data_IF_478337567494
#
_entry.id   IF_478337567494
#
_cell.length_a   1.000
_cell.length_b   1.000
_cell.length_c   1.000
_cell.angle_alpha   90.00
_cell.angle_beta   90.00
_cell.angle_gamma   90.00
#
_symmetry.space_group_name_H-M   'P 1'
#
loop_
_entity.id
_entity.type
_entity.pdbx_description
1 polymer ?
#
# COMPACT_ATOMS: atom_id res chain seq x y z
N UNK A 1 45.01 16.90 23.14
CA UNK A 1 44.64 15.86 22.45
C UNK A 1 43.96 14.66 23.51
N UNK A 2 42.46 14.27 23.53
CA UNK A 2 41.99 14.13 22.08
C UNK A 2 40.53 14.31 22.02
N UNK A 3 39.50 14.75 21.31
CA UNK A 3 38.25 15.56 21.64
C UNK A 3 37.47 14.04 20.88
N UNK A 4 36.95 13.10 22.39
CA UNK A 4 35.79 11.85 21.38
C UNK A 4 34.80 12.73 20.67
N UNK A 5 34.40 12.73 19.95
CA UNK A 5 33.18 12.98 19.08
C UNK A 5 32.52 11.89 18.96
N UNK A 6 31.05 11.29 19.88
CA UNK A 6 30.81 9.81 19.73
C UNK A 6 29.48 10.52 18.61
N UNK A 7 29.48 10.33 17.65
CA UNK A 7 28.79 10.59 16.57
C UNK A 7 27.30 9.17 16.77
N UNK A 8 26.06 9.76 17.48
CA UNK A 8 25.31 8.89 17.66
C UNK A 8 24.91 8.27 16.11
N UNK A 9 24.74 7.23 16.01
CA UNK A 9 24.67 6.10 14.87
C UNK A 9 23.21 6.00 15.47
N UNK A 10 22.50 7.12 14.23
CA UNK A 10 21.10 6.89 14.25
C UNK A 10 21.13 6.74 13.07
N UNK A 11 21.10 5.26 12.83
CA UNK A 11 20.55 4.02 11.87
C UNK A 11 18.89 3.59 12.07
N UNK A 12 18.13 4.51 12.76
CA UNK A 12 16.73 3.97 12.88
C UNK A 12 16.21 3.69 11.49
N UNK A 13 16.13 2.45 10.46
CA UNK A 13 15.54 2.23 9.53
C UNK A 13 13.98 2.33 10.13
N UNK A 14 13.15 2.95 9.71
CA UNK A 14 11.69 3.19 10.60
C UNK A 14 10.87 2.72 9.36
N UNK A 15 10.16 1.53 9.33
CA UNK A 15 9.35 0.91 8.56
C UNK A 15 8.21 1.26 10.12
N UNK A 16 8.01 2.16 10.22
CA UNK A 16 6.80 2.78 11.22
C UNK A 16 5.80 2.03 9.76
N UNK A 17 4.80 0.90 10.49
CA UNK A 17 3.73 0.05 10.01
C UNK A 17 3.01 0.85 9.28
N UNK A 18 3.36 1.64 7.92
CA UNK A 18 3.03 2.69 7.20
C UNK A 18 3.32 2.51 5.65
N UNK A 19 2.45 2.72 4.85
CA UNK A 19 2.84 2.70 3.34
C UNK A 19 3.86 4.10 3.29
N UNK A 20 4.56 3.87 2.46
CA UNK A 20 5.79 5.17 1.84
C UNK A 20 5.32 6.00 0.21
N UNK A 21 4.66 6.71 0.66
CA UNK A 21 4.62 7.47 -0.87
C UNK A 21 5.83 8.59 -1.60
N UNK A 22 7.11 8.49 -0.99
CA UNK A 22 8.35 8.93 -1.23
C UNK A 22 8.28 9.25 -2.82
N UNK A 23 7.98 8.08 -3.57
CA UNK A 23 7.88 7.65 -5.01
C UNK A 23 6.72 7.73 -5.51
N UNK A 24 5.48 8.06 -5.42
CA UNK A 24 4.38 7.95 -5.30
C UNK A 24 4.39 8.61 -6.68
N UNK A 25 4.27 8.44 -8.16
CA UNK A 25 3.69 8.75 -9.53
C UNK A 25 2.14 9.13 -10.36
N UNK A 26 1.10 9.32 -9.15
CA UNK A 26 -0.25 9.22 -9.87
C UNK A 26 -0.31 9.84 -11.41
N UNK A 27 -0.40 8.68 -12.44
CA UNK A 27 -0.50 9.09 -13.68
C UNK A 27 -2.11 10.10 -13.99
N UNK A 28 -2.30 11.00 -15.48
CA UNK A 28 -3.22 11.29 -15.49
C UNK A 28 -4.68 10.58 -15.45
N UNK A 29 -5.63 11.65 -14.54
CA UNK A 29 -6.74 10.65 -14.14
C UNK A 29 -6.93 10.44 -13.54
N UNK A 30 -5.66 9.82 -12.70
CA UNK A 30 -5.56 9.98 -10.84
C UNK A 30 -6.54 10.87 -10.52
N UNK A 31 -7.49 10.40 -9.31
CA UNK A 31 -7.93 11.62 -8.53
C UNK A 31 -7.19 11.75 -7.13
N UNK A 32 -6.73 13.40 -7.26
CA UNK A 32 -5.73 13.62 -5.91
C UNK A 32 -6.23 12.96 -4.74
N UNK A 33 -7.46 12.76 -4.31
CA UNK A 33 -7.98 11.98 -2.97
C UNK A 33 -7.68 10.55 -3.29
N UNK A 34 -7.14 9.94 -3.81
CA UNK A 34 -6.97 8.49 -3.88
C UNK A 34 -5.33 8.07 -3.05
N UNK A 35 -4.64 8.98 -2.98
CA UNK A 35 -3.88 9.23 -2.41
C UNK A 35 -3.76 8.83 -0.79
N UNK A 36 -4.62 9.65 -0.30
CA UNK A 36 -5.18 10.03 1.27
C UNK A 36 -6.28 8.65 1.36
N UNK A 37 -7.03 7.93 0.70
CA UNK A 37 -7.88 6.80 0.24
C UNK A 37 -6.91 5.42 0.55
N UNK A 38 -5.63 5.53 0.03
CA UNK A 38 -5.02 4.23 -0.21
C UNK A 38 -3.91 4.29 0.88
N UNK A 39 -3.46 5.76 1.38
CA UNK A 39 -2.87 5.41 2.90
C UNK A 39 -3.98 4.78 3.97
N UNK A 40 -5.17 5.67 3.80
CA UNK A 40 -6.15 5.46 5.03
C UNK A 40 -6.33 3.38 4.72
N UNK A 41 -6.19 3.34 3.84
CA UNK A 41 -6.60 1.78 3.42
C UNK A 41 -5.91 0.68 3.66
N UNK A 42 -4.84 1.22 3.29
CA UNK A 42 -3.00 0.20 3.71
C UNK A 42 -2.77 0.36 4.72
N UNK A 43 -2.77 1.52 5.37
CA UNK A 43 -2.04 1.16 6.69
C UNK A 43 -2.67 0.57 7.73
N UNK A 44 -3.62 0.62 7.98
CA UNK A 44 -4.17 -0.52 8.66
C UNK A 44 -3.94 -2.48 8.72
N UNK A 45 -3.56 -2.59 7.50
CA UNK A 45 -3.02 -3.92 6.81
C UNK A 45 -1.52 -4.07 7.32
N UNK A 46 -0.67 -3.05 7.49
CA UNK A 46 0.32 -2.72 7.74
C UNK A 46 1.00 -3.09 8.95
N UNK A 47 -0.42 -2.50 10.11
CA UNK A 47 -0.34 -2.38 12.01
C UNK A 47 -0.45 -4.09 12.35
N UNK A 48 0.87 -4.16 12.40
CA UNK A 48 0.76 -5.74 13.71
C UNK A 48 -0.36 -5.80 14.56
N UNK A 49 -0.86 -4.79 14.88
CA UNK A 49 -2.21 -4.61 16.29
C UNK A 49 -3.52 -4.49 15.33
N UNK A 50 -3.55 -3.95 14.28
CA UNK A 50 -4.96 -4.30 13.60
C UNK A 50 -5.58 -5.22 13.89
N UNK A 51 -7.01 -5.14 13.72
CA UNK A 51 -8.14 -6.59 13.93
C UNK A 51 -9.03 -6.83 12.44
N UNK A 52 -9.69 -5.42 12.57
CA UNK A 52 -10.30 -5.36 11.74
C UNK A 52 -10.37 -4.27 10.99
N UNK A 53 -9.90 -3.44 11.23
CA UNK A 53 -10.10 -1.67 10.98
C UNK A 53 -9.52 -1.77 9.16
N UNK A 54 -8.60 -2.83 8.81
CA UNK A 54 -8.34 -3.11 7.42
C UNK A 54 -10.02 -3.37 6.33
N UNK A 55 -10.23 -4.67 7.00
CA UNK A 55 -11.43 -5.55 6.14
C UNK A 55 -12.62 -5.05 6.39
N UNK A 56 -12.65 -3.70 7.34
CA UNK A 56 -14.03 -2.49 7.56
C UNK A 56 -14.41 -1.98 6.51
N UNK A 57 -13.08 -1.43 5.49
CA UNK A 57 -13.04 -1.18 3.80
C UNK A 57 -14.23 -1.70 3.29
N UNK A 58 -14.23 -3.22 3.25
CA UNK A 58 -14.47 -4.09 2.14
C UNK A 58 -15.79 -4.14 2.61
N UNK A 59 -16.58 -4.77 1.16
CA UNK A 59 -17.95 -5.03 1.64
C UNK A 59 -18.33 -6.44 2.05
N UNK A 60 -19.17 -6.78 2.38
CA UNK A 60 -19.57 -7.92 3.02
C UNK A 60 -19.09 -9.01 1.93
N UNK A 61 -19.15 -9.30 1.12
CA UNK A 61 -18.74 -10.43 -0.16
C UNK A 61 -17.38 -9.83 -1.02
N UNK A 62 -16.85 -8.80 -0.39
CA UNK A 62 -15.54 -8.34 -0.82
C UNK A 62 -14.59 -9.26 -0.61
N UNK A 63 -13.28 -9.69 -1.47
CA UNK A 63 -12.10 -11.09 -1.65
C UNK A 63 -11.32 -10.06 -1.28
N UNK A 64 -10.11 -10.27 -0.10
CA UNK A 64 -9.05 -10.07 -0.23
C UNK A 64 -8.18 -11.41 -0.52
N UNK A 65 -6.97 -11.26 -1.01
CA UNK A 65 -6.43 -12.81 -1.12
C UNK A 65 -4.75 -12.04 -0.73
N UNK A 66 -4.52 -11.40 0.50
CA UNK A 66 -3.24 -11.32 1.08
C UNK A 66 -3.11 -10.45 2.20
N UNK A 67 -2.75 -10.95 3.41
CA UNK A 67 -2.64 -10.43 4.84
C UNK A 67 -0.88 -10.58 5.24
N UNK A 68 -0.16 -9.55 5.40
CA UNK A 68 1.03 -9.81 5.87
C UNK A 68 1.71 -8.43 6.46
N UNK A 69 2.20 -8.20 7.49
CA UNK A 69 2.91 -6.97 8.28
C UNK A 69 4.07 -6.73 7.28
N UNK A 70 3.85 -5.63 6.11
CA UNK A 70 4.91 -5.31 5.48
C UNK A 70 4.47 -4.24 4.85
N UNK A 71 5.40 -2.96 4.60
CA UNK A 71 5.66 -1.91 3.83
C UNK A 71 5.48 -1.42 2.71
N UNK A 72 4.69 -0.89 1.97
CA UNK A 72 4.44 -0.38 0.43
C UNK A 72 5.13 0.82 0.23
N UNK A 73 5.45 0.64 -0.91
CA UNK A 73 6.58 1.83 -1.71
C UNK A 73 5.18 1.96 -3.05
N UNK A 74 4.62 2.35 -3.00
CA UNK A 74 3.90 2.59 -4.50
C UNK A 74 4.88 3.19 -5.34
N UNK A 75 4.76 3.25 -6.62
CA UNK A 75 5.92 3.87 -7.17
C UNK A 75 4.39 4.54 -8.52
N UNK A 76 3.75 3.73 -9.08
CA UNK A 76 3.15 4.44 -10.36
C UNK A 76 1.46 4.15 -9.65
N UNK A 77 1.17 4.58 -9.98
CA UNK A 77 -0.74 4.35 -10.30
C UNK A 77 -1.60 4.68 -11.31
N UNK A 78 -2.85 4.62 -11.49
CA UNK A 78 -3.25 4.64 -12.42
C UNK A 78 -4.84 4.16 -12.12
N UNK A 79 -5.58 4.76 -13.66
CA UNK A 79 -7.34 3.63 -13.65
C UNK A 79 -7.25 3.10 -14.58
N UNK A 80 -7.10 1.75 -14.51
CA UNK A 80 -7.37 0.64 -15.39
C UNK A 80 -8.52 0.54 -15.81
N UNK A 81 -9.25 0.28 -15.29
CA UNK A 81 -10.54 0.92 -15.48
C UNK A 81 -11.93 1.52 -14.50
N UNK A 82 -12.88 2.22 -15.71
CA UNK A 82 -13.78 2.86 -15.47
C UNK A 82 -15.24 2.32 -15.59
N UNK A 83 -16.13 2.66 -14.55
CA UNK A 83 -17.67 2.52 -15.70
C UNK A 83 -18.55 2.76 -14.17
N UNK A 84 -19.85 2.74 -14.68
CA UNK A 84 -21.08 3.67 -13.95
C UNK A 84 -21.16 3.11 -12.50
N UNK A 85 -20.55 1.59 -12.16
CA UNK A 85 -20.39 1.21 -10.23
C UNK A 85 -19.21 1.34 -9.96
N UNK A 86 -18.19 1.52 -10.31
CA UNK A 86 -16.85 1.30 -9.76
C UNK A 86 -15.70 2.01 -10.74
N UNK A 87 -14.76 2.83 -9.48
CA UNK A 87 -13.09 2.68 -10.71
C UNK A 87 -12.44 2.33 -10.22
N UNK A 88 -11.87 0.90 -10.51
CA UNK A 88 -10.40 0.61 -10.69
C UNK A 88 -8.87 0.94 -10.65
N UNK A 89 -8.39 1.82 -9.76
CA UNK A 89 -7.43 1.66 -9.92
C UNK A 89 -5.98 0.72 -9.44
N UNK A 90 -5.16 0.85 -10.29
CA UNK A 90 -3.71 -0.06 -10.34
C UNK A 90 -3.04 0.68 -9.38
N UNK A 91 -2.37 -0.08 -8.79
CA UNK A 91 -0.86 0.58 -8.13
C UNK A 91 0.21 -0.28 -8.50
N UNK A 92 1.38 0.20 -8.70
CA UNK A 92 2.72 -0.50 -8.88
C UNK A 92 3.70 -0.42 -7.90
N UNK A 93 4.61 -1.47 -7.11
CA UNK A 93 5.42 -0.86 -6.38
C UNK A 93 6.02 -1.84 -6.18
N UNK A 94 6.98 -1.55 -4.31
CA UNK A 94 7.57 -2.73 -3.58
C UNK A 94 6.89 -2.92 -2.51
N UNK A 95 6.72 -3.87 -2.01
CA UNK A 95 6.92 -4.42 -0.68
C UNK A 95 8.02 -4.73 -0.13
N UNK A 96 8.36 -4.41 1.26
CA UNK A 96 9.58 -4.41 2.06
C UNK A 96 9.59 -5.28 3.17
N UNK A 97 9.80 -6.09 3.72
CA UNK A 97 9.78 -7.50 5.08
C UNK A 97 11.22 -6.89 5.76
N UNK A 98 10.69 -7.15 7.23
CA UNK A 98 11.74 -6.64 7.75
C UNK A 98 11.17 -7.82 8.52
N UNK A 99 12.15 -8.76 8.50
CA UNK A 99 12.20 -9.53 9.64
C UNK A 99 12.49 -9.59 11.03
N UNK A 100 12.40 -10.65 11.69
CA UNK A 100 12.75 -10.31 13.53
C UNK A 100 14.23 -10.43 13.17
N UNK A 101 14.72 -11.40 12.57
CA UNK A 101 16.14 -11.59 12.78
C UNK A 101 17.05 -10.39 12.08
N UNK A 102 16.55 -9.58 11.68
CA UNK A 102 17.19 -8.33 11.26
C UNK A 102 17.36 -8.03 9.33
N UNK A 103 17.43 -9.57 9.11
CA UNK A 103 17.30 -9.50 7.14
C UNK A 103 15.90 -8.29 6.76
N UNK A 104 16.12 -7.43 6.07
CA UNK A 104 15.03 -7.43 5.26
C UNK A 104 15.40 -7.26 4.03
N UNK A 105 13.80 -8.20 3.19
CA UNK A 105 13.85 -8.31 1.75
C UNK A 105 12.74 -7.62 0.66
N UNK A 106 12.64 -7.75 -0.44
CA UNK A 106 11.77 -6.61 -1.27
C UNK A 106 11.27 -7.70 -2.02
N UNK A 107 10.11 -7.60 -2.44
CA UNK A 107 9.04 -8.37 -3.61
C UNK A 107 8.78 -6.80 -4.69
N UNK A 108 7.86 -7.09 -5.35
CA UNK A 108 7.51 -6.44 -6.39
C UNK A 108 6.08 -6.39 -6.87
N UNK A 109 5.22 -5.45 -6.33
CA UNK A 109 3.69 -5.61 -6.62
C UNK A 109 2.92 -4.87 -8.03
N UNK A 110 1.88 -5.37 -8.33
CA UNK A 110 1.07 -5.14 -8.69
C UNK A 110 -0.83 -5.49 -8.53
N UNK A 111 -1.11 -4.15 -8.37
CA UNK A 111 -2.52 -4.37 -7.27
C UNK A 111 -3.62 -3.88 -7.57
N UNK A 112 -4.46 -4.46 -8.47
CA UNK A 112 -6.05 -3.40 -8.27
C UNK A 112 -6.55 -2.93 -7.06
N UNK A 113 -7.61 -2.22 -7.10
CA UNK A 113 -7.78 -1.48 -5.89
C UNK A 113 -9.93 -1.28 -6.91
N UNK A 114 -10.58 -2.02 -7.04
CA UNK A 114 -12.11 -1.75 -7.04
C UNK A 114 -13.02 -1.20 -6.22
N UNK A 115 -13.22 -0.06 -6.19
CA UNK A 115 -13.65 1.20 -5.17
C UNK A 115 -14.95 1.51 -6.02
N UNK A 116 -16.07 1.44 -5.15
CA UNK A 116 -17.58 1.27 -5.65
C UNK A 116 -17.46 2.90 -5.54
N UNK A 117 -18.43 3.46 -6.30
CA UNK A 117 -19.52 4.67 -6.69
C UNK A 117 -20.68 4.89 -5.69
N UNK A 118 -20.83 5.81 -4.63
CA UNK A 118 -22.03 5.97 -4.44
C UNK A 118 -23.53 6.27 -5.13
N UNK A 119 -22.98 6.84 -6.58
CA UNK A 119 -23.83 7.15 -7.18
C UNK A 119 -23.41 6.37 -8.86
N UNK A 120 -24.34 5.87 -9.28
CA UNK A 120 -24.16 5.13 -10.50
C UNK A 120 -24.41 6.20 -11.93
N UNK A 121 -23.07 6.52 -11.95
CA UNK A 121 -22.31 6.88 -13.20
C UNK A 121 -20.96 7.12 -14.16
N UNK A 122 -20.38 6.91 -14.70
CA UNK A 122 -19.62 6.82 -15.20
C UNK A 122 -18.78 7.95 -15.26
N UNK A 123 -18.89 9.43 -14.91
CA UNK A 123 -18.18 10.40 -14.56
C UNK A 123 -18.58 10.68 -12.95
N UNK A 124 -19.26 9.83 -12.56
CA UNK A 124 -19.43 10.09 -10.73
C UNK A 124 -17.57 9.49 -10.76
N UNK A 125 -16.98 10.07 -9.44
CA UNK A 125 -16.30 9.72 -8.62
C UNK A 125 -16.37 8.36 -7.81
N UNK A 126 -15.57 7.78 -7.49
CA UNK A 126 -15.65 6.51 -6.56
C UNK A 126 -15.63 7.16 -5.29
N UNK A 127 -16.14 6.52 -4.35
CA UNK A 127 -16.27 6.40 -2.59
C UNK A 127 -15.05 6.60 -2.21
N UNK A 128 -13.79 7.47 -2.23
CA UNK A 128 -12.57 7.67 -2.05
C UNK A 128 -12.78 8.65 -0.24
N UNK A 129 -13.80 8.37 0.41
CA UNK A 129 -14.05 8.30 1.64
C UNK A 129 -12.30 7.30 2.43
N UNK A 130 -11.75 8.41 3.85
CA UNK A 130 -10.68 7.67 4.60
C UNK A 130 -11.63 7.07 5.72
N UNK A 131 -13.02 7.15 5.69
CA UNK A 131 -13.21 6.36 7.01
C UNK A 131 -14.05 5.10 6.00
N UNK A 132 -14.06 3.74 6.61
CA UNK A 132 -14.48 2.44 6.63
C UNK A 132 -15.94 2.57 6.54
N UNK A 133 -16.40 2.41 5.22
CA UNK A 133 -17.58 2.60 4.66
C UNK A 133 -18.23 1.51 3.89
N UNK A 134 -17.24 -0.05 3.65
CA UNK A 134 -17.66 -0.80 2.91
C UNK A 134 -17.23 -0.17 1.18
N UNK A 135 -16.20 0.58 0.56
CA UNK A 135 -16.43 1.12 -0.49
C UNK A 135 -15.50 0.28 -1.35
N UNK A 136 -14.70 -0.91 -1.20
CA UNK A 136 -14.01 -1.55 -1.98
C UNK A 136 -14.41 -2.81 -1.82
N UNK A 137 -14.55 -2.98 -3.12
CA UNK A 137 -15.30 -4.28 -3.24
C UNK A 137 -14.18 -5.71 -3.75
N UNK A 138 -12.76 -4.85 -4.24
CA UNK A 138 -12.22 -6.35 -4.64
C UNK A 138 -10.46 -5.64 -4.04
N UNK A 139 -10.02 -6.16 -4.02
CA UNK A 139 -8.28 -6.11 -3.60
C UNK A 139 -7.59 -7.30 -4.41
N UNK A 140 -7.31 -7.15 -5.46
CA UNK A 140 -6.27 -8.32 -6.22
C UNK A 140 -4.90 -7.68 -6.29
N UNK A 141 -3.99 -8.58 -5.65
CA UNK A 141 -2.74 -8.62 -6.37
C UNK A 141 -2.57 -9.74 -7.17
N UNK A 142 -2.57 -9.35 -8.58
CA UNK A 142 -2.35 -9.82 -9.76
C UNK A 142 -1.00 -10.60 -9.88
N UNK A 143 0.12 -9.78 -9.63
CA UNK A 143 1.45 -9.61 -10.03
C UNK A 143 2.06 -9.71 -8.63
N UNK A 144 2.88 -10.67 -8.24
CA UNK A 144 3.93 -10.32 -6.96
C UNK A 144 5.13 -11.27 -7.67
N UNK A 145 6.18 -10.48 -7.37
CA UNK A 145 7.80 -11.07 -7.68
C UNK A 145 8.48 -10.57 -6.93
N UNK A 146 9.82 -11.20 -6.49
CA UNK A 146 9.14 -12.95 -6.64
C UNK A 146 8.55 -13.59 -5.52
N UNK A 147 7.95 -14.75 -6.01
CA UNK A 147 6.52 -15.06 -4.70
C UNK A 147 7.35 -15.56 -3.41
N UNK A 148 8.53 -15.95 -3.58
CA UNK A 148 9.12 -16.44 -2.06
C UNK A 148 10.19 -15.13 -1.30
N UNK A 149 8.88 -15.10 -0.16
CA UNK A 149 9.31 -14.51 1.15
C UNK A 149 10.01 -15.35 2.19
N UNK A 150 11.10 -14.91 2.83
CA UNK A 150 11.76 -13.86 2.43
C UNK A 150 12.68 -14.28 0.25
N UNK A 151 12.98 -12.78 0.03
CA UNK A 151 13.27 -12.87 -1.26
C UNK A 151 14.72 -12.73 -1.11
N UNK A 152 15.68 -13.00 -1.81
CA UNK A 152 16.71 -12.44 -2.21
C UNK A 152 17.10 -11.14 -2.52
N UNK A 153 16.08 -10.31 -2.88
CA UNK A 153 16.50 -9.03 -3.38
C UNK A 153 16.38 -7.97 -1.25
N UNK A 154 17.79 -7.33 -1.64
CA UNK A 154 17.96 -6.46 -0.45
C UNK A 154 16.86 -5.31 -0.90
N UNK A 155 16.50 -4.54 0.99
CA UNK A 155 15.78 -3.16 0.49
C UNK A 155 15.68 -2.03 0.01
N UNK A 156 15.35 -1.77 -0.44
CA UNK A 156 15.78 -0.25 -1.18
C UNK A 156 16.13 0.81 -0.12
N UNK A 157 14.96 0.78 0.88
CA UNK A 157 14.88 1.51 2.38
C UNK A 157 16.05 1.62 3.16
N UNK A 158 17.32 0.33 2.72
CA UNK A 158 18.08 0.68 3.49
C UNK A 158 19.65 0.79 2.48
N UNK A 159 19.30 1.53 1.17
CA UNK A 159 20.33 1.92 0.39
C UNK A 159 20.11 3.45 0.87
N UNK A 160 20.90 4.27 2.00
CA UNK A 160 21.49 5.19 1.92
C UNK A 160 21.89 5.93 0.82
#
# INVERSE_FOLDING_TARGET
>A
MYSSIIVPALVAARCVAAIDFTHYDPQPGVQPEFKDFLNALVTPAEDPKATTAYTDFFTPDGMQTTLSIHCHFPNTTFIADNNATATVYEAHGRIENNFKAGNCSQIYYKTQYTVLKTVQSIDAPPNLSTKPEQQVYWYHDYFVNPTGVPSDIPCDSLKV
#
